data_IF_934604213549
#
_entry.id   IF_934604213549
#
_cell.length_a   1.000
_cell.length_b   1.000
_cell.length_c   1.000
_cell.angle_alpha   90.00
_cell.angle_beta   90.00
_cell.angle_gamma   90.00
#
_symmetry.space_group_name_H-M   'P 1'
#
loop_
_entity.id
_entity.type
_entity.pdbx_description
1 polymer ?
#
# COMPACT_ATOMS: atom_id res chain seq x y z
N UNK A 1 -17.08 -32.56 -4.84
CA UNK A 1 -16.74 -31.37 -3.94
C UNK A 1 -16.23 -30.09 -4.50
N UNK A 2 -17.53 -29.51 -5.33
CA UNK A 2 -16.82 -28.29 -5.85
C UNK A 2 -17.07 -26.65 -4.80
N UNK A 3 -17.57 -26.70 -3.89
CA UNK A 3 -18.00 -25.51 -3.20
C UNK A 3 -16.58 -25.39 -2.15
N UNK A 4 -15.38 -26.07 -2.26
CA UNK A 4 -14.47 -25.62 -1.27
C UNK A 4 -13.23 -24.82 -2.32
N UNK A 5 -13.41 -25.45 -3.83
CA UNK A 5 -12.32 -24.44 -4.07
C UNK A 5 -12.81 -23.14 -4.66
N UNK A 6 -14.09 -22.44 -4.84
CA UNK A 6 -14.89 -21.58 -5.08
C UNK A 6 -14.51 -20.65 -3.85
N UNK A 7 -14.49 -20.87 -2.80
CA UNK A 7 -14.02 -20.57 -1.20
C UNK A 7 -12.67 -19.80 -0.68
N UNK A 8 -12.20 -20.83 -1.94
CA UNK A 8 -10.18 -20.22 -1.44
C UNK A 8 -10.00 -18.98 -2.62
N UNK A 9 -10.34 -19.20 -3.73
CA UNK A 9 -10.27 -18.25 -4.91
C UNK A 9 -11.16 -17.00 -4.61
N UNK A 10 -12.09 -17.22 -4.02
CA UNK A 10 -12.47 -15.96 -3.53
C UNK A 10 -11.11 -15.20 -2.54
N UNK A 11 -11.12 -15.77 -1.65
CA UNK A 11 -10.42 -15.26 -0.58
C UNK A 11 -8.88 -14.79 -1.57
N UNK A 12 -8.42 -15.67 -2.54
CA UNK A 12 -7.14 -15.01 -2.83
C UNK A 12 -7.40 -13.89 -3.57
N UNK A 13 -8.90 -13.71 -4.40
CA UNK A 13 -8.85 -12.51 -5.62
C UNK A 13 -8.73 -11.14 -4.43
N UNK A 14 -9.51 -11.26 -3.11
CA UNK A 14 -10.00 -10.58 -2.16
C UNK A 14 -8.47 -9.94 -1.48
N UNK A 15 -7.51 -11.39 -1.29
CA UNK A 15 -6.22 -11.01 -0.53
C UNK A 15 -5.66 -9.87 -1.92
N UNK A 16 -5.46 -10.23 -3.22
CA UNK A 16 -4.72 -9.78 -3.98
C UNK A 16 -4.99 -8.34 -4.23
N UNK A 17 -7.00 -7.54 -4.37
CA UNK A 17 -7.15 -6.44 -4.44
C UNK A 17 -6.97 -5.80 -2.82
N UNK A 18 -7.08 -6.22 -1.85
CA UNK A 18 -6.52 -5.45 -0.77
C UNK A 18 -4.95 -5.09 -0.64
N UNK A 19 -4.29 -5.83 -1.18
CA UNK A 19 -3.05 -5.17 -1.32
C UNK A 19 -2.66 -4.72 -2.30
N UNK A 20 -3.50 -4.44 -3.76
CA UNK A 20 -3.67 -3.13 -4.44
C UNK A 20 -4.05 -2.11 -3.71
N UNK A 21 -5.09 -1.76 -3.09
CA UNK A 21 -5.87 -0.71 -2.69
C UNK A 21 -4.64 -0.23 -1.48
N UNK A 22 -4.08 -1.11 -0.78
CA UNK A 22 -3.41 -0.68 0.53
C UNK A 22 -1.73 0.14 -0.34
N UNK A 23 -1.53 -0.91 -1.21
CA UNK A 23 -0.15 0.27 -2.27
C UNK A 23 -0.85 1.19 -3.32
N UNK A 24 -1.88 1.10 -3.80
CA UNK A 24 -2.01 3.01 -4.12
C UNK A 24 -2.61 4.02 -3.05
N UNK A 25 -3.23 3.39 -2.23
CA UNK A 25 -3.45 4.47 -0.98
C UNK A 25 -1.98 5.04 -0.29
N UNK A 26 -1.47 4.12 -0.25
CA UNK A 26 0.24 4.58 0.65
C UNK A 26 1.19 5.37 -0.47
N UNK A 27 1.05 5.02 -1.91
CA UNK A 27 1.85 5.58 -2.53
C UNK A 27 0.69 7.06 -3.54
N UNK A 28 -0.42 7.18 -3.10
CA UNK A 28 -1.29 8.40 -3.31
C UNK A 28 -0.63 9.54 -2.43
N UNK A 29 -0.70 9.41 -0.65
CA UNK A 29 -0.50 9.22 0.08
C UNK A 29 0.94 10.34 0.47
N UNK A 30 1.66 9.33 0.07
CA UNK A 30 3.51 9.86 -0.16
C UNK A 30 3.09 11.38 -0.87
N UNK A 31 2.48 10.52 -2.69
CA UNK A 31 2.93 11.92 -3.42
C UNK A 31 2.13 12.82 -3.05
N UNK A 32 0.99 12.78 -2.63
CA UNK A 32 0.46 13.88 -2.00
C UNK A 32 1.40 15.12 -1.11
N UNK A 33 1.71 14.45 -0.67
CA UNK A 33 2.91 14.59 0.98
C UNK A 33 4.00 15.56 0.35
N UNK A 34 4.67 14.84 -0.79
CA UNK A 34 5.67 15.50 -1.87
C UNK A 34 5.27 16.55 -2.35
N UNK A 35 4.19 16.52 -3.04
CA UNK A 35 3.59 17.99 -3.78
C UNK A 35 2.97 19.06 -3.00
N UNK A 36 2.26 18.75 -1.63
CA UNK A 36 1.81 19.55 -1.02
C UNK A 36 3.60 20.57 0.01
N UNK A 37 4.31 19.46 -0.05
CA UNK A 37 5.32 19.77 1.37
C UNK A 37 5.29 19.72 2.77
N UNK A 38 4.24 19.21 2.68
CA UNK A 38 3.54 19.27 3.92
C UNK A 38 2.38 17.52 4.46
N UNK A 39 2.63 16.94 5.61
CA UNK A 39 2.04 15.78 6.07
C UNK A 39 1.61 15.88 7.85
N UNK A 40 0.80 15.90 8.15
CA UNK A 40 0.20 15.77 9.14
C UNK A 40 0.69 14.10 9.65
N UNK A 41 1.55 14.37 10.61
CA UNK A 41 1.89 13.05 11.69
C UNK A 41 1.01 13.00 12.77
N UNK A 42 0.86 11.90 12.97
CA UNK A 42 -0.35 11.10 14.52
C UNK A 42 0.52 10.46 15.04
N UNK A 43 0.97 10.47 16.31
CA UNK A 43 1.59 9.44 17.02
C UNK A 43 0.54 9.29 18.39
N UNK A 44 0.17 7.97 18.57
CA UNK A 44 -0.61 7.55 19.81
C UNK A 44 0.12 8.96 20.90
N UNK A 45 -0.64 8.93 22.11
CA UNK A 45 -0.24 10.21 23.15
C UNK A 45 0.40 11.14 22.98
N UNK A 46 0.53 11.76 21.72
CA UNK A 46 1.45 13.23 21.31
C UNK A 46 -0.05 13.45 20.41
N UNK A 47 0.04 15.22 20.56
CA UNK A 47 -1.04 16.20 19.37
C UNK A 47 -0.28 15.74 18.51
N UNK A 48 -1.17 15.91 17.30
CA UNK A 48 -1.00 15.75 16.23
C UNK A 48 -0.47 17.10 15.62
N UNK A 49 0.99 17.04 15.02
CA UNK A 49 1.27 18.32 14.13
C UNK A 49 1.29 18.17 12.84
N UNK A 50 2.02 19.07 11.97
CA UNK A 50 1.99 19.43 10.76
C UNK A 50 3.64 19.16 10.22
N UNK A 51 4.38 18.33 9.64
CA UNK A 51 5.97 18.12 9.31
C UNK A 51 5.75 18.56 7.96
N UNK A 52 6.71 19.69 7.65
CA UNK A 52 6.97 20.60 6.46
C UNK A 52 8.35 20.09 5.98
N UNK A 53 8.02 19.83 5.04
CA UNK A 53 9.89 19.42 3.53
C UNK A 53 10.81 20.47 3.92
N UNK A 54 10.82 21.49 4.03
CA UNK A 54 11.50 22.79 4.37
C UNK A 54 11.33 23.46 5.73
N UNK A 55 10.79 22.62 6.45
CA UNK A 55 10.44 23.47 7.74
C UNK A 55 10.67 22.52 9.05
N UNK A 56 10.20 23.03 10.39
CA UNK A 56 10.46 22.41 11.53
C UNK A 56 9.60 20.73 11.35
N UNK A 57 10.39 19.73 11.88
CA UNK A 57 10.12 18.36 11.54
C UNK A 57 10.44 18.03 9.78
N UNK A 58 11.52 18.50 9.33
CA UNK A 58 11.61 18.09 7.91
C UNK A 58 11.96 16.12 7.71
N UNK A 59 13.23 15.99 9.26
CA UNK A 59 13.41 14.66 8.85
C UNK A 59 11.97 13.49 8.84
N UNK A 60 11.18 14.51 9.80
CA UNK A 60 9.88 13.19 9.78
C UNK A 60 9.32 13.37 8.72
N UNK A 61 8.90 14.61 7.90
CA UNK A 61 8.23 14.31 6.55
C UNK A 61 8.98 13.30 6.14
N UNK A 62 10.69 13.74 5.75
CA UNK A 62 11.21 12.93 4.79
C UNK A 62 10.92 11.14 5.09
N UNK A 63 11.16 10.58 6.56
CA UNK A 63 10.88 9.60 6.52
C UNK A 63 9.58 8.79 6.14
N UNK A 64 8.17 10.10 6.47
CA UNK A 64 6.90 9.55 6.15
C UNK A 64 6.75 9.34 4.69
N UNK A 65 7.45 10.34 4.15
CA UNK A 65 6.86 10.57 2.58
C UNK A 65 7.87 9.53 1.80
N UNK A 66 8.95 9.38 2.06
CA UNK A 66 10.08 8.26 1.48
C UNK A 66 9.59 6.68 1.71
N UNK A 67 8.98 6.35 3.04
CA UNK A 67 9.09 5.53 4.00
C UNK A 67 7.31 4.76 3.55
N UNK A 68 6.26 5.42 3.07
CA UNK A 68 5.48 5.27 2.64
C UNK A 68 5.53 5.17 0.91
N UNK A 69 6.44 5.65 0.49
CA UNK A 69 6.51 5.46 -0.76
C UNK A 69 7.07 4.29 -1.45
N UNK A 70 8.08 4.26 -0.45
CA UNK A 70 8.96 2.85 -0.80
C UNK A 70 7.62 1.47 -0.60
N UNK A 71 7.78 1.56 1.18
CA UNK A 71 6.58 0.54 1.38
C UNK A 71 5.36 0.36 0.24
N UNK A 72 4.68 1.47 -0.54
CA UNK A 72 3.33 1.62 -1.49
C UNK A 72 3.90 0.75 -2.46
N UNK A 73 5.16 1.17 -3.00
CA UNK A 73 5.62 1.07 -4.41
C UNK A 73 5.82 -0.82 -3.94
N UNK A 74 6.24 -1.14 -2.81
CA UNK A 74 6.78 -2.89 -2.66
C UNK A 74 5.33 -3.50 -2.78
N UNK A 75 4.30 -2.98 -1.67
CA UNK A 75 2.71 -3.25 -1.43
C UNK A 75 2.41 -3.85 -2.80
N UNK A 76 2.52 -2.62 -3.85
CA UNK A 76 1.51 -2.43 -5.06
C UNK A 76 2.35 -3.38 -6.25
N UNK A 77 3.31 -3.74 -6.11
CA UNK A 77 4.55 -4.65 -6.81
C UNK A 77 4.32 -5.72 -6.37
N UNK A 78 4.32 -6.62 -5.57
CA UNK A 78 3.77 -7.70 -4.45
C UNK A 78 2.37 -8.04 -4.80
N UNK A 79 1.70 -6.79 -4.99
CA UNK A 79 0.01 -7.23 -5.15
C UNK A 79 -0.14 -7.44 -6.82
N UNK A 80 0.40 -6.96 -7.55
CA UNK A 80 0.48 -6.83 -9.51
C UNK A 80 0.67 -8.55 -9.37
N UNK A 81 2.31 -8.56 -9.02
CA UNK A 81 2.84 -10.08 -9.07
C UNK A 81 2.24 -10.88 -8.68
N UNK A 82 1.27 -11.09 -7.71
CA UNK A 82 0.36 -12.21 -7.09
C UNK A 82 -0.64 -12.23 -7.96
N UNK A 83 -1.35 -10.87 -8.42
CA UNK A 83 -2.42 -11.00 -9.40
C UNK A 83 -1.92 -11.67 -10.72
N UNK A 84 -0.99 -11.25 -11.32
CA UNK A 84 -0.18 -11.38 -12.82
C UNK A 84 -0.06 -12.76 -12.33
N UNK A 85 0.64 -13.57 -11.51
CA UNK A 85 0.41 -15.61 -11.37
C UNK A 85 -0.84 -16.05 -11.52
N UNK A 86 -2.02 -15.47 -10.83
CA UNK A 86 -3.43 -15.84 -10.90
C UNK A 86 -3.95 -16.18 -12.37
N UNK A 87 -3.05 -14.92 -13.21
CA UNK A 87 -3.76 -14.89 -14.99
C UNK A 87 -2.87 -16.21 -15.31
N UNK A 88 -1.52 -15.99 -14.55
CA UNK A 88 -0.56 -16.40 -15.75
C UNK A 88 -0.79 -18.20 -15.63
N UNK A 89 -0.85 -18.53 -13.91
CA UNK A 89 -0.95 -20.16 -14.29
C UNK A 89 -2.78 -19.90 -14.75
N UNK A 90 -3.00 -20.47 -15.54
CA UNK A 90 -4.20 -21.33 -16.72
C UNK A 90 -4.15 -22.57 -15.48
N UNK A 91 -5.41 -22.68 -14.98
CA UNK A 91 -5.41 -23.70 -14.46
C UNK A 91 -4.56 -25.37 -15.12
N UNK A 92 -3.43 -25.13 -15.00
CA UNK A 92 -2.38 -26.45 -14.72
C UNK A 92 -2.77 -27.29 -13.82
N UNK A 93 -3.77 -28.15 -14.01
CA UNK A 93 -4.46 -29.46 -13.38
C UNK A 93 -5.42 -29.75 -12.45
N UNK A 94 -6.16 -30.02 -12.72
CA UNK A 94 -7.43 -30.85 -12.11
C UNK A 94 -8.59 -30.44 -11.32
#
# INVERSE_FOLDING_TARGET
MPEFHTKSALRAHMGTAALLIVGITLLVFSVNGLISGEIIVRSRGAQPYVAYAAGPHATAFAWNAWGCLALGTVVFAYGLWRGLRYFREPNDGA
#
